data_IF_031609216529
#
_entry.id   IF_031609216529
#
_cell.length_a   1.000
_cell.length_b   1.000
_cell.length_c   1.000
_cell.angle_alpha   90.00
_cell.angle_beta   90.00
_cell.angle_gamma   90.00
#
_symmetry.space_group_name_H-M   'P 1'
#
loop_
_entity.id
_entity.type
_entity.pdbx_description
1 polymer ?
#
# COMPACT_ATOMS: atom_id res chain seq x y z
N UNK A 1 -15.52 20.16 39.68
CA UNK A 1 -13.67 19.95 39.42
C UNK A 1 -13.24 18.55 38.30
N UNK A 2 -13.76 17.41 38.22
CA UNK A 2 -13.33 16.28 37.81
C UNK A 2 -13.33 16.40 36.14
N UNK A 3 -14.66 17.66 35.78
CA UNK A 3 -15.25 17.94 34.49
C UNK A 3 -13.99 18.51 33.63
N UNK A 4 -14.24 19.60 34.12
CA UNK A 4 -12.84 20.90 34.17
C UNK A 4 -11.18 20.01 33.35
N UNK A 5 -10.77 19.69 34.15
CA UNK A 5 -9.34 18.29 33.96
C UNK A 5 -9.70 17.38 33.09
N UNK A 6 -10.88 17.12 32.92
CA UNK A 6 -11.36 16.28 31.37
C UNK A 6 -11.28 16.90 30.17
N UNK A 7 -12.01 18.24 29.84
CA UNK A 7 -11.95 19.64 28.99
C UNK A 7 -10.93 19.49 28.89
N UNK A 8 -10.19 20.18 29.71
CA UNK A 8 -8.48 20.32 29.55
C UNK A 8 -7.98 19.03 28.65
N UNK A 9 -7.69 17.82 29.16
CA UNK A 9 -6.84 17.23 28.67
C UNK A 9 -7.74 16.49 27.21
N UNK A 10 -8.63 16.66 27.09
CA UNK A 10 -9.32 16.60 25.42
C UNK A 10 -8.72 17.73 24.55
N UNK A 11 -8.91 18.84 24.82
CA UNK A 11 -8.33 20.22 24.14
C UNK A 11 -6.40 19.62 24.14
N UNK A 12 -5.94 19.64 24.88
CA UNK A 12 -4.68 19.08 24.67
C UNK A 12 -4.31 17.68 23.64
N UNK A 13 -5.05 16.62 24.18
CA UNK A 13 -5.17 15.57 22.85
C UNK A 13 -5.80 15.99 21.37
N UNK A 14 -6.38 17.08 21.57
CA UNK A 14 -7.16 18.07 19.73
C UNK A 14 -6.15 18.59 19.61
N UNK A 15 -4.87 19.19 19.95
CA UNK A 15 -4.36 20.28 19.84
C UNK A 15 -2.67 19.53 19.37
N UNK A 16 -2.65 18.16 20.07
CA UNK A 16 -1.87 17.84 19.68
C UNK A 16 -1.63 16.38 18.16
N UNK A 17 -3.14 16.23 18.35
CA UNK A 17 -3.21 15.34 17.14
C UNK A 17 -3.07 16.41 15.56
N UNK A 18 -3.98 17.20 15.62
CA UNK A 18 -3.57 18.66 14.96
C UNK A 18 -2.70 19.03 14.30
N UNK A 19 -1.39 18.83 15.40
CA UNK A 19 -0.10 19.72 14.94
C UNK A 19 0.35 18.23 14.26
N UNK A 20 0.54 17.22 14.60
CA UNK A 20 0.87 15.84 13.95
C UNK A 20 0.20 15.83 12.50
N UNK A 21 -1.20 16.00 12.45
CA UNK A 21 -1.65 16.09 11.17
C UNK A 21 -1.02 17.19 10.20
N UNK A 22 -0.46 18.46 10.67
CA UNK A 22 -0.30 19.63 9.89
C UNK A 22 1.10 19.14 9.25
N UNK A 23 1.75 18.32 10.30
CA UNK A 23 3.31 17.89 9.89
C UNK A 23 3.39 16.98 8.84
N UNK A 24 2.88 16.17 9.15
CA UNK A 24 2.26 14.98 8.31
C UNK A 24 1.96 15.59 6.61
N UNK A 25 1.20 16.18 6.59
CA UNK A 25 0.69 16.76 5.58
C UNK A 25 1.76 17.65 4.59
N UNK A 26 2.88 18.30 5.46
CA UNK A 26 3.98 19.23 5.04
C UNK A 26 5.01 18.31 4.86
N UNK A 27 5.12 16.87 5.12
CA UNK A 27 6.09 15.78 4.62
C UNK A 27 7.15 15.68 5.92
N UNK A 28 7.21 16.59 7.05
CA UNK A 28 8.32 17.50 7.41
C UNK A 28 8.65 16.37 8.55
N UNK A 29 9.87 16.29 9.52
CA UNK A 29 10.45 15.73 10.67
C UNK A 29 9.61 16.09 11.60
N UNK A 30 9.90 15.69 12.57
CA UNK A 30 9.83 16.69 14.39
C UNK A 30 11.28 17.61 14.01
N UNK A 31 12.15 17.26 13.64
CA UNK A 31 13.61 17.65 13.71
C UNK A 31 13.39 18.85 12.84
N UNK A 32 13.13 18.39 11.59
CA UNK A 32 12.98 19.72 10.73
C UNK A 32 11.62 20.75 11.08
N UNK A 33 10.30 20.08 11.97
CA UNK A 33 9.73 21.07 12.17
C UNK A 33 10.47 22.40 13.58
N UNK A 34 10.83 21.47 14.21
CA UNK A 34 11.45 22.43 15.34
C UNK A 34 12.33 23.29 14.92
N UNK A 35 13.25 22.98 14.03
CA UNK A 35 14.60 23.53 13.34
C UNK A 35 13.57 25.01 12.76
N UNK A 36 12.40 24.89 11.48
CA UNK A 36 12.14 25.91 11.18
C UNK A 36 10.79 26.98 12.35
N UNK A 37 10.37 26.27 13.60
CA UNK A 37 10.13 26.99 14.70
C UNK A 37 10.69 27.58 15.65
N UNK A 38 12.31 27.38 15.50
CA UNK A 38 13.75 27.74 16.16
C UNK A 38 12.99 27.18 17.96
N UNK A 39 12.73 26.00 17.74
CA UNK A 39 12.18 25.18 19.22
C UNK A 39 13.13 23.63 19.07
N UNK A 40 13.55 23.53 20.26
CA UNK A 40 14.18 21.87 20.11
C UNK A 40 12.59 21.02 19.70
N UNK A 41 13.50 19.48 19.03
CA UNK A 41 12.83 18.22 18.67
C UNK A 41 11.85 17.83 20.12
N UNK A 42 12.51 18.18 21.21
CA UNK A 42 11.73 17.53 22.53
C UNK A 42 10.54 18.51 22.61
N UNK A 43 10.75 19.59 22.66
CA UNK A 43 9.65 20.65 22.54
C UNK A 43 8.43 19.70 21.90
N UNK A 44 8.93 19.56 20.42
CA UNK A 44 7.72 18.86 19.77
C UNK A 44 7.38 18.15 19.97
N UNK A 45 8.20 16.83 20.33
CA UNK A 45 7.66 15.59 20.93
C UNK A 45 6.59 15.44 22.41
N UNK A 46 6.82 16.48 23.25
CA UNK A 46 6.04 16.89 24.35
C UNK A 46 4.39 17.39 23.55
N UNK A 47 4.70 17.99 22.78
CA UNK A 47 3.39 18.33 21.92
C UNK A 47 2.66 18.00 21.42
N UNK A 48 3.39 16.67 20.72
CA UNK A 48 2.76 15.49 20.03
C UNK A 48 2.17 14.45 20.73
N UNK A 49 3.09 14.45 22.11
CA UNK A 49 2.47 13.65 23.05
C UNK A 49 1.02 14.38 23.70
N UNK A 50 0.96 14.92 23.93
CA UNK A 50 -0.60 15.82 24.88
C UNK A 50 0.59 15.92 26.11
N UNK A 51 1.44 15.69 26.57
CA UNK A 51 2.06 16.03 27.74
C UNK A 51 2.77 17.48 28.04
N UNK A 52 2.63 18.39 26.83
CA UNK A 52 2.31 19.56 26.88
C UNK A 52 1.41 20.72 25.96
N UNK A 53 1.17 21.71 26.32
CA UNK A 53 0.73 22.50 25.41
C UNK A 53 1.60 23.69 24.44
N UNK A 54 1.70 24.06 23.20
CA UNK A 54 2.52 24.62 23.01
C UNK A 54 1.83 26.49 23.01
N UNK A 55 2.32 27.22 23.46
CA UNK A 55 2.38 28.26 23.81
C UNK A 55 1.27 29.34 22.66
N UNK A 56 0.35 29.53 22.94
CA UNK A 56 -0.73 31.09 21.76
C UNK A 56 0.43 31.27 20.86
N UNK A 57 2.03 32.07 21.06
CA UNK A 57 2.69 32.62 19.96
C UNK A 57 3.57 31.40 18.92
N UNK A 58 3.64 30.25 19.85
CA UNK A 58 3.86 28.78 19.17
C UNK A 58 2.95 28.67 18.22
N UNK A 59 1.65 28.64 18.34
CA UNK A 59 0.19 27.91 17.56
C UNK A 59 0.10 29.02 16.57
N UNK A 60 0.70 30.18 17.03
CA UNK A 60 0.18 31.29 15.86
C UNK A 60 1.63 31.47 14.45
N UNK A 61 2.70 30.84 15.39
CA UNK A 61 3.59 30.65 14.64
C UNK A 61 3.62 29.07 13.68
N UNK A 62 2.96 28.05 14.04
CA UNK A 62 2.52 26.99 13.36
C UNK A 62 1.24 27.67 12.27
N UNK A 63 0.46 28.30 12.88
CA UNK A 63 -0.56 28.43 12.22
C UNK A 63 0.00 29.38 10.59
N UNK A 64 0.37 30.18 10.94
CA UNK A 64 1.55 31.06 9.68
C UNK A 64 2.25 29.80 8.78
N UNK A 65 2.90 28.91 9.27
CA UNK A 65 3.91 27.96 8.64
C UNK A 65 3.28 26.93 8.25
N UNK A 66 2.08 26.59 8.35
CA UNK A 66 0.84 25.45 7.59
C UNK A 66 0.00 26.66 6.77
N UNK A 67 -0.22 28.08 7.11
CA UNK A 67 -1.21 28.69 6.04
C UNK A 67 -2.60 28.20 6.51
N UNK A 68 -2.52 27.79 8.17
CA UNK A 68 -4.10 27.70 8.31
C UNK A 68 -4.37 28.43 9.98
N UNK A 69 -5.35 28.48 10.64
CA UNK A 69 -5.81 29.40 11.38
C UNK A 69 -5.73 28.97 12.78
N UNK A 70 -5.13 29.67 13.66
CA UNK A 70 -5.09 29.19 15.09
C UNK A 70 -6.00 28.06 15.44
N UNK A 71 -7.17 28.80 15.05
CA UNK A 71 -9.05 27.86 15.49
C UNK A 71 -8.54 26.93 15.23
N UNK A 72 -7.88 26.15 13.67
CA UNK A 72 -8.38 25.09 13.81
C UNK A 72 -7.01 23.88 14.04
N UNK A 73 -6.50 24.41 15.05
CA UNK A 73 -5.61 23.53 16.28
C UNK A 73 -6.86 23.41 17.17
N UNK A 74 -8.09 23.87 17.66
CA UNK A 74 -9.31 23.91 18.41
C UNK A 74 -10.30 23.31 18.37
N UNK A 75 -10.55 23.78 17.19
CA UNK A 75 -12.07 22.95 16.29
C UNK A 75 -12.08 21.75 16.52
N UNK A 76 -13.32 20.83 16.94
CA UNK A 76 -14.09 19.41 16.83
C UNK A 76 -13.70 18.91 15.87
N UNK A 77 -13.77 19.82 14.11
CA UNK A 77 -13.62 19.51 13.25
C UNK A 77 -12.30 18.71 12.90
N UNK A 78 -11.73 17.36 13.93
CA UNK A 78 -11.15 16.53 13.03
C UNK A 78 -11.14 16.17 11.56
N UNK A 79 -10.57 16.66 11.04
CA UNK A 79 -10.01 16.60 8.92
C UNK A 79 -10.71 15.48 9.47
N UNK A 80 -11.44 14.41 8.95
CA UNK A 80 -11.84 12.79 9.04
C UNK A 80 -10.11 12.34 8.63
N UNK A 81 -9.73 11.60 9.45
CA UNK A 81 -8.41 11.05 9.44
C UNK A 81 -8.65 10.39 8.35
N UNK A 82 -8.20 10.79 6.99
CA UNK A 82 -7.09 10.29 6.29
C UNK A 82 -6.06 9.77 6.24
N UNK A 83 -5.58 8.85 7.01
CA UNK A 83 -3.77 8.77 7.47
C UNK A 83 -2.87 9.43 6.06
N UNK A 84 -2.18 10.17 6.12
CA UNK A 84 -1.37 10.72 4.74
C UNK A 84 -1.66 9.59 3.99
N UNK A 85 -1.79 9.82 2.74
CA UNK A 85 -1.56 8.47 1.60
C UNK A 85 0.13 8.42 1.88
N UNK A 86 0.74 7.42 2.00
CA UNK A 86 2.46 7.45 1.99
C UNK A 86 2.55 8.43 0.75
N UNK A 87 3.91 9.00 0.72
CA UNK A 87 4.35 10.58 -0.25
C UNK A 87 3.17 10.37 -1.97
N UNK A 88 2.70 11.22 -2.14
CA UNK A 88 2.65 11.19 -3.66
C UNK A 88 3.70 10.70 -4.69
N UNK A 89 4.80 10.16 -4.36
CA UNK A 89 5.84 9.88 -4.88
C UNK A 89 6.58 8.15 -4.24
N UNK A 90 5.17 7.59 -3.50
CA UNK A 90 5.70 6.37 -3.00
C UNK A 90 6.08 5.29 -4.18
N UNK A 91 7.34 4.78 -4.38
CA UNK A 91 7.86 3.69 -5.33
C UNK A 91 6.97 2.39 -5.49
N UNK A 92 5.65 2.14 -5.20
CA UNK A 92 4.91 1.40 -5.45
C UNK A 92 5.01 0.32 -6.56
N UNK A 93 5.10 1.10 -7.62
CA UNK A 93 4.90 0.53 -9.07
C UNK A 93 6.58 0.04 -9.30
N UNK A 94 7.56 1.01 -8.32
CA UNK A 94 8.82 0.55 -8.46
C UNK A 94 9.32 -0.79 -7.74
N UNK A 95 8.82 -1.12 -6.31
CA UNK A 95 8.65 -2.37 -5.60
C UNK A 95 7.97 -3.27 -6.33
N UNK A 96 6.85 -3.01 -7.41
CA UNK A 96 6.28 -4.06 -8.21
C UNK A 96 6.70 -4.47 -9.22
N UNK A 97 7.94 -3.60 -10.06
CA UNK A 97 8.81 -3.48 -10.98
C UNK A 97 10.23 -4.24 -10.78
N UNK A 98 10.44 -4.12 -9.18
CA UNK A 98 11.67 -4.98 -8.77
C UNK A 98 11.64 -6.27 -8.38
N UNK A 99 9.86 -6.22 -7.96
CA UNK A 99 9.83 -7.77 -7.56
C UNK A 99 9.46 -8.45 -8.79
N UNK A 100 9.13 -8.11 -10.11
CA UNK A 100 8.96 -8.59 -11.19
C UNK A 100 10.19 -8.66 -11.85
N UNK A 101 10.98 -7.42 -11.83
CA UNK A 101 12.74 -7.92 -12.38
C UNK A 101 13.58 -8.75 -12.00
N UNK A 102 13.44 -9.35 -10.21
CA UNK A 102 14.06 -10.60 -9.38
C UNK A 102 13.28 -12.14 -9.77
N UNK A 103 12.25 -11.75 -10.72
CA UNK A 103 11.28 -12.95 -11.20
C UNK A 103 11.99 -13.81 -12.48
N UNK A 104 12.54 -12.27 -13.32
CA UNK A 104 13.12 -12.51 -14.59
C UNK A 104 14.56 -12.72 -14.65
N UNK A 105 15.11 -12.19 -13.33
CA UNK A 105 16.38 -12.38 -13.15
C UNK A 105 16.84 -13.91 -13.16
N UNK A 106 15.87 -14.55 -11.89
CA UNK A 106 16.11 -15.89 -11.41
C UNK A 106 15.79 -16.37 -12.85
N UNK A 107 14.41 -16.49 -13.90
CA UNK A 107 14.32 -17.18 -15.07
C UNK A 107 15.68 -17.12 -16.02
N UNK A 108 16.42 -16.58 -15.78
CA UNK A 108 17.65 -16.17 -16.60
C UNK A 108 19.16 -17.02 -16.43
N UNK A 109 19.05 -16.56 -14.51
CA UNK A 109 19.98 -17.66 -14.09
C UNK A 109 19.67 -19.34 -14.21
N UNK A 110 18.63 -19.36 -14.03
CA UNK A 110 17.75 -20.90 -14.22
C UNK A 110 17.77 -21.22 -15.60
N UNK A 111 17.65 -21.02 -16.60
CA UNK A 111 17.51 -20.93 -18.12
C UNK A 111 19.42 -21.49 -18.35
N UNK A 112 20.10 -20.21 -18.04
CA UNK A 112 21.39 -20.30 -18.23
C UNK A 112 22.28 -21.29 -17.57
N UNK A 113 21.96 -21.38 -16.04
CA UNK A 113 22.36 -22.93 -15.35
C UNK A 113 21.76 -23.90 -16.23
N UNK A 114 21.09 -24.35 -16.38
CA UNK A 114 20.07 -25.73 -16.88
C UNK A 114 21.31 -25.75 -18.51
N UNK A 115 21.65 -24.83 -19.16
CA UNK A 115 22.18 -24.85 -20.66
C UNK A 115 23.69 -25.60 -20.07
N UNK A 116 24.15 -24.61 -18.82
CA UNK A 116 25.89 -25.20 -18.65
C UNK A 116 26.09 -26.06 -18.16
N UNK A 117 24.92 -26.85 -17.32
CA UNK A 117 25.16 -28.20 -16.23
C UNK A 117 24.54 -29.27 -17.25
N UNK A 118 24.07 -29.11 -18.15
CA UNK A 118 22.76 -30.13 -18.71
C UNK A 118 22.56 -29.61 -20.24
N UNK A 119 23.17 -29.49 -21.32
CA UNK A 119 23.32 -29.01 -22.05
C UNK A 119 21.64 -29.76 -23.05
N UNK A 120 21.97 -31.14 -23.03
CA UNK A 120 20.91 -31.88 -23.53
C UNK A 120 19.26 -31.74 -22.83
N UNK A 121 19.38 -31.00 -22.16
CA UNK A 121 17.80 -30.34 -22.18
C UNK A 121 16.93 -29.30 -22.38
N UNK A 122 16.73 -29.85 -23.98
CA UNK A 122 15.90 -29.11 -24.92
C UNK A 122 14.88 -28.04 -24.43
N UNK A 123 14.06 -28.76 -23.54
CA UNK A 123 12.91 -28.13 -22.98
C UNK A 123 12.84 -26.38 -21.51
N UNK A 124 15.08 -26.04 -21.79
CA UNK A 124 15.39 -25.30 -20.77
C UNK A 124 14.73 -24.03 -20.66
N UNK A 125 13.94 -23.77 -22.37
CA UNK A 125 12.70 -22.36 -22.16
C UNK A 125 11.72 -22.77 -21.78
N UNK A 126 11.34 -23.31 -20.94
CA UNK A 126 10.16 -24.06 -19.90
C UNK A 126 10.42 -22.88 -19.10
N UNK A 127 11.30 -22.07 -18.45
CA UNK A 127 11.75 -21.73 -17.68
C UNK A 127 11.17 -20.02 -17.63
N UNK A 128 11.07 -19.93 -18.53
CA UNK A 128 10.67 -18.38 -19.14
C UNK A 128 9.20 -18.60 -19.01
N UNK A 129 8.28 -20.03 -19.25
CA UNK A 129 7.20 -19.73 -19.06
C UNK A 129 6.46 -20.02 -17.82
N UNK A 130 7.38 -20.42 -17.11
CA UNK A 130 7.16 -20.39 -15.12
C UNK A 130 7.36 -19.20 -14.67
N UNK A 131 8.02 -18.20 -15.61
CA UNK A 131 8.15 -16.64 -15.01
C UNK A 131 6.77 -16.09 -15.11
N UNK A 132 6.27 -16.23 -16.19
CA UNK A 132 4.54 -15.83 -16.36
C UNK A 132 3.87 -15.85 -14.88
N UNK A 133 3.36 -17.26 -14.52
CA UNK A 133 2.37 -17.15 -13.12
C UNK A 133 3.28 -16.84 -12.12
N UNK A 134 4.64 -16.66 -11.92
CA UNK A 134 5.30 -16.21 -10.89
C UNK A 134 5.24 -14.89 -10.84
N UNK A 135 5.48 -13.49 -11.62
CA UNK A 135 4.97 -12.70 -12.18
C UNK A 135 3.49 -12.20 -11.72
N UNK A 136 2.43 -12.89 -12.45
CA UNK A 136 0.86 -13.07 -11.80
C UNK A 136 0.61 -13.14 -10.19
N UNK A 137 1.64 -14.13 -9.36
CA UNK A 137 1.57 -14.67 -8.28
C UNK A 137 1.77 -12.67 -7.29
N UNK A 138 3.01 -12.34 -8.03
CA UNK A 138 3.56 -10.77 -7.44
C UNK A 138 2.73 -9.83 -7.23
N UNK A 139 1.73 -9.93 -8.83
CA UNK A 139 0.67 -9.57 -9.12
C UNK A 139 -0.15 -9.28 -8.32
N UNK A 140 -0.74 -10.33 -8.13
CA UNK A 140 -2.04 -10.35 -6.84
C UNK A 140 -1.50 -10.36 -5.70
N UNK A 141 -0.53 -10.06 -5.13
CA UNK A 141 -0.01 -10.03 -4.05
C UNK A 141 0.05 -8.02 -4.00
N UNK A 142 0.44 -8.03 -4.35
CA UNK A 142 0.73 -6.32 -4.14
C UNK A 142 -0.40 -5.58 -4.52
N UNK A 143 -1.53 -5.98 -5.47
CA UNK A 143 -2.52 -5.67 -5.86
C UNK A 143 -3.74 -5.46 -4.77
N UNK A 144 -3.60 -6.89 -3.96
CA UNK A 144 -4.20 -6.66 -2.24
C UNK A 144 -3.77 -5.67 -1.26
N UNK A 145 -2.53 -5.25 -1.55
CA UNK A 145 -1.84 -4.90 -0.41
C UNK A 145 -1.91 -3.40 -0.73
N UNK A 146 -2.29 -2.21 -2.20
CA UNK A 146 -2.16 -1.47 -2.18
C UNK A 146 -3.06 -0.89 -3.05
N UNK A 147 -4.05 -1.33 -3.94
CA UNK A 147 -4.39 -1.10 -5.18
C UNK A 147 -5.98 -1.94 -4.87
N UNK A 148 -7.00 -0.42 -5.48
CA UNK A 148 -8.10 -1.31 -6.00
C UNK A 148 -8.64 -2.11 -6.55
N UNK A 149 -10.15 -2.53 -5.63
CA UNK A 149 -10.85 -4.27 -5.56
C UNK A 149 -10.77 -4.74 -7.47
N UNK A 150 -10.67 -3.42 -8.71
CA UNK A 150 -10.72 -3.79 -9.99
C UNK A 150 -9.36 -4.50 -10.40
N UNK A 151 -8.36 -3.44 -9.99
CA UNK A 151 -6.86 -4.32 -10.19
C UNK A 151 -6.54 -5.86 -9.49
N UNK A 152 -7.31 -5.78 -8.11
CA UNK A 152 -7.21 -7.04 -8.05
C UNK A 152 -7.85 -8.72 -8.22
N UNK A 153 -8.89 -7.98 -8.96
CA UNK A 153 -10.03 -9.16 -10.07
C UNK A 153 -8.67 -9.15 -11.15
N UNK A 154 -8.65 -7.91 -11.96
CA UNK A 154 -7.20 -8.25 -13.20
C UNK A 154 -6.12 -9.19 -13.15
N UNK A 155 -5.40 -8.87 -11.73
CA UNK A 155 -4.81 -9.14 -11.96
C UNK A 155 -4.85 -11.06 -11.33
N UNK A 156 -5.88 -11.54 -10.49
CA UNK A 156 -6.12 -13.24 -10.52
C UNK A 156 -6.56 -13.93 -11.91
N UNK A 157 -7.22 -12.69 -12.79
CA UNK A 157 -7.36 -13.13 -14.07
C UNK A 157 -6.58 -13.29 -14.89
N UNK A 158 -5.48 -12.76 -14.79
CA UNK A 158 -4.02 -12.55 -15.62
C UNK A 158 -3.46 -14.19 -15.00
N UNK A 159 -3.18 -14.45 -13.27
CA UNK A 159 -2.63 -15.36 -12.84
C UNK A 159 -3.65 -16.68 -13.06
N UNK A 160 -4.90 -17.17 -13.57
CA UNK A 160 -5.38 -18.20 -13.46
C UNK A 160 -5.37 -18.65 -15.06
N UNK A 161 -5.27 -17.48 -16.18
CA UNK A 161 -4.73 -17.79 -17.26
C UNK A 161 -3.23 -18.09 -18.30
N UNK A 162 -2.53 -17.48 -17.34
CA UNK A 162 -1.17 -17.51 -17.24
C UNK A 162 -1.08 -19.26 -17.32
N UNK A 163 -1.60 -19.65 -15.64
CA UNK A 163 -1.06 -21.07 -15.21
C UNK A 163 -1.93 -22.05 -16.62
N UNK A 164 -3.15 -22.09 -16.65
CA UNK A 164 -3.70 -22.84 -17.79
C UNK A 164 -3.12 -22.74 -19.21
N UNK A 165 -2.23 -21.55 -19.23
CA UNK A 165 -1.40 -21.56 -20.48
C UNK A 165 -0.22 -22.62 -20.10
N UNK A 166 0.51 -22.39 -19.37
CA UNK A 166 1.32 -23.01 -18.99
C UNK A 166 0.87 -24.48 -18.58
N UNK A 167 -0.04 -25.19 -18.23
CA UNK A 167 -0.25 -26.44 -18.12
C UNK A 167 -0.32 -27.06 -19.61
N UNK A 168 -1.06 -25.98 -20.06
CA UNK A 168 -1.17 -26.91 -21.57
C UNK A 168 0.45 -27.21 -22.55
N UNK A 169 1.52 -25.74 -21.96
CA UNK A 169 2.54 -26.02 -22.66
C UNK A 169 3.45 -27.09 -22.33
N UNK A 170 2.91 -27.66 -21.14
CA UNK A 170 3.89 -28.62 -20.16
C UNK A 170 3.55 -30.09 -20.58
N UNK A 171 2.07 -30.29 -20.64
CA UNK A 171 1.44 -31.46 -20.77
C UNK A 171 0.80 -31.74 -22.07
N UNK A 172 0.87 -32.85 -22.52
CA UNK A 172 0.63 -32.84 -24.09
C UNK A 172 -0.72 -34.03 -24.01
N UNK A 173 -1.93 -33.31 -23.11
CA UNK A 173 -3.15 -33.96 -23.18
C UNK A 173 -3.15 -33.56 -24.29
N UNK A 174 -4.30 -34.51 -24.82
CA UNK A 174 -5.27 -34.12 -26.18
C UNK A 174 -6.55 -33.31 -25.72
N UNK A 175 -7.07 -33.69 -24.49
CA UNK A 175 -8.58 -32.93 -24.01
C UNK A 175 -7.81 -31.52 -23.73
N UNK A 176 -7.05 -30.34 -24.14
CA UNK A 176 -7.16 -29.09 -23.84
C UNK A 176 -8.08 -27.94 -23.57
N UNK A 177 -9.43 -28.71 -24.09
CA UNK A 177 -11.06 -27.92 -23.69
C UNK A 177 -10.75 -27.60 -22.19
N UNK A 178 -10.60 -28.56 -21.39
CA UNK A 178 -11.20 -29.37 -20.29
C UNK A 178 -10.34 -28.11 -19.07
N UNK A 179 -8.83 -28.14 -19.06
CA UNK A 179 -8.38 -26.84 -18.25
C UNK A 179 -8.76 -25.84 -18.42
N UNK A 180 -9.25 -25.46 -19.77
CA UNK A 180 -9.97 -24.02 -20.35
C UNK A 180 -11.41 -24.22 -19.31
N UNK A 181 -12.07 -24.89 -19.50
CA UNK A 181 -12.99 -24.69 -18.69
C UNK A 181 -13.04 -24.95 -17.42
N UNK A 182 -12.00 -25.22 -16.63
CA UNK A 182 -11.95 -25.51 -15.27
C UNK A 182 -11.60 -23.94 -14.97
N UNK A 183 -10.59 -23.38 -15.96
CA UNK A 183 -10.15 -21.54 -15.69
C UNK A 183 -11.46 -21.05 -15.84
N UNK A 184 -11.85 -21.36 -16.50
CA UNK A 184 -13.21 -20.30 -17.02
C UNK A 184 -14.08 -20.44 -15.32
N UNK A 185 -14.49 -21.83 -15.01
CA UNK A 185 -15.39 -21.63 -13.46
C UNK A 185 -14.63 -21.56 -12.76
N UNK A 186 -13.52 -21.27 -12.58
CA UNK A 186 -12.79 -20.57 -11.51
C UNK A 186 -12.64 -19.19 -11.69
N UNK A 187 -12.47 -18.55 -12.85
CA UNK A 187 -12.67 -17.28 -13.12
C UNK A 187 -14.30 -16.66 -12.84
N UNK A 188 -15.48 -17.31 -12.85
CA UNK A 188 -16.80 -16.74 -12.50
C UNK A 188 -16.71 -16.87 -11.22
N UNK A 189 -16.08 -17.84 -10.35
CA UNK A 189 -16.29 -17.88 -9.12
C UNK A 189 -15.39 -16.26 -8.62
N UNK A 190 -14.39 -16.52 -8.46
CA UNK A 190 -13.67 -15.09 -8.32
C UNK A 190 -14.28 -14.04 -8.51
N UNK A 191 -15.17 -13.82 -9.70
CA UNK A 191 -15.88 -12.63 -10.11
C UNK A 191 -17.11 -12.14 -9.22
N UNK A 192 -17.73 -13.68 -8.60
CA UNK A 192 -18.87 -13.66 -8.03
C UNK A 192 -18.58 -12.59 -6.53
N UNK A 193 -17.24 -13.64 -5.82
CA UNK A 193 -17.10 -13.54 -4.55
C UNK A 193 -16.34 -11.79 -4.51
N UNK A 194 -15.72 -10.92 -5.68
CA UNK A 194 -15.61 -9.61 -5.75
C UNK A 194 -16.51 -9.17 -5.99
N UNK A 195 -17.58 -9.31 -6.83
CA UNK A 195 -18.99 -8.50 -6.25
C UNK A 195 -19.43 -8.48 -5.03
N UNK A 196 -19.53 -9.75 -4.28
CA UNK A 196 -19.99 -10.00 -3.13
C UNK A 196 -19.17 -8.68 -1.64
N UNK A 197 -17.90 -8.83 -2.16
CA UNK A 197 -16.90 -8.25 -1.45
C UNK A 197 -17.24 -6.64 -1.51
N UNK A 198 -17.50 -6.01 -3.16
CA UNK A 198 -17.33 -4.61 -3.05
C UNK A 198 -19.38 -4.40 -2.61
N UNK A 199 -19.98 -5.47 -3.20
CA UNK A 199 -21.52 -4.96 -2.33
C UNK A 199 -21.29 -4.82 -0.42
N UNK A 200 -20.37 -5.87 0.23
CA UNK A 200 -20.67 -5.82 1.28
C UNK A 200 -19.58 -4.44 2.07
N UNK A 201 -18.83 -3.90 1.33
CA UNK A 201 -18.23 -2.59 1.65
C UNK A 201 -19.08 -1.38 1.38
N UNK A 202 -20.02 -1.34 0.74
CA UNK A 202 -21.14 -0.44 0.10
C UNK A 202 -22.29 -0.68 1.71
N UNK A 203 -22.38 -1.70 2.70
CA UNK A 203 -23.39 -1.62 3.48
C UNK A 203 -22.79 -0.92 4.46
N UNK A 204 -21.48 -0.75 5.12
CA UNK A 204 -21.07 0.09 6.01
C UNK A 204 -20.70 1.32 5.80
N UNK A 205 -21.10 2.48 4.96
CA UNK A 205 -21.45 3.84 5.01
C UNK A 205 -22.77 3.64 5.09
#
# INVERSE_FOLDING_TARGET
MKDNKNEEQRLKQRIAANLIYYRKLNNMTQTELAERINYSDKSVSKWERASGVPDIFVLSLLAKLYGVSVSDFLEEKGPEYQPPSPGKNTPRIIIFLLGSGIAWLVATIVFTGLRLFIPSFEKAWLAFIFAIPVCGIIAVVFSFLWWRIAVQLLSVSLLLWSLALCIQLTVPVNDIALIYVIAAVAQVLVLLWFLLKKKMSRRRH
#
